data_IF_647509104002
#
_entry.id   IF_647509104002
#
_cell.length_a   1.000
_cell.length_b   1.000
_cell.length_c   1.000
_cell.angle_alpha   90.00
_cell.angle_beta   90.00
_cell.angle_gamma   90.00
#
_symmetry.space_group_name_H-M   'P 1'
#
loop_
_entity.id
_entity.type
_entity.pdbx_description
1 polymer ?
#
# COMPACT_ATOMS: atom_id res chain seq x y z
N UNK A 1 -16.71 -49.45 27.37
CA UNK A 1 -16.31 -49.05 28.98
C UNK A 1 -15.16 -48.43 28.97
N UNK A 2 -14.45 -47.55 29.37
CA UNK A 2 -14.81 -46.00 30.56
C UNK A 2 -14.92 -45.11 29.79
N UNK A 3 -15.87 -44.01 29.56
CA UNK A 3 -15.59 -42.30 29.60
C UNK A 3 -15.07 -42.09 31.00
N UNK A 4 -14.22 -40.81 30.66
CA UNK A 4 -14.11 -40.21 31.92
C UNK A 4 -14.07 -38.52 31.08
N UNK A 5 -15.18 -38.03 32.00
CA UNK A 5 -15.89 -36.86 32.37
C UNK A 5 -15.41 -35.71 33.41
N UNK A 6 -14.58 -34.51 33.03
CA UNK A 6 -14.25 -33.55 33.87
C UNK A 6 -14.85 -32.39 33.61
N UNK A 7 -15.51 -32.27 34.97
CA UNK A 7 -16.92 -30.70 34.78
C UNK A 7 -15.92 -29.55 35.33
N UNK A 8 -16.37 -28.82 34.80
CA UNK A 8 -17.24 -26.78 35.34
C UNK A 8 -15.97 -26.37 36.42
N UNK A 9 -15.57 -25.14 36.05
CA UNK A 9 -15.75 -23.64 36.84
C UNK A 9 -15.96 -23.11 36.08
N UNK A 10 -17.37 -22.57 36.32
CA UNK A 10 -17.81 -21.49 37.83
C UNK A 10 -16.76 -20.46 37.58
N UNK A 11 -17.13 -19.05 36.85
CA UNK A 11 -17.73 -18.09 37.64
C UNK A 11 -17.54 -17.48 38.62
N UNK A 12 -16.81 -16.13 38.79
CA UNK A 12 -16.77 -15.14 39.47
C UNK A 12 -16.88 -13.62 38.85
N UNK A 13 -17.91 -13.18 38.62
CA UNK A 13 -18.74 -11.66 38.95
C UNK A 13 -17.22 -10.29 39.49
N UNK A 14 -16.78 -9.56 38.75
CA UNK A 14 -17.99 -8.20 39.62
C UNK A 14 -18.07 -6.87 38.96
N UNK A 15 -18.78 -6.60 39.17
CA UNK A 15 -19.49 -4.73 39.13
C UNK A 15 -18.45 -3.57 38.19
N UNK A 16 -19.25 -2.81 37.35
CA UNK A 16 -20.07 -1.53 37.51
C UNK A 16 -19.52 -0.26 37.58
N UNK A 17 -19.43 1.01 37.70
CA UNK A 17 -20.46 1.75 37.63
C UNK A 17 -19.77 2.97 36.77
N UNK A 18 -20.06 3.54 35.83
CA UNK A 18 -20.71 5.30 35.52
C UNK A 18 -20.52 5.77 34.25
N UNK A 19 -21.95 5.71 33.22
CA UNK A 19 -22.89 6.97 33.66
C UNK A 19 -22.57 8.20 34.07
N UNK A 20 -22.87 8.50 32.33
CA UNK A 20 -22.89 10.31 32.11
C UNK A 20 -23.84 10.67 31.02
N UNK A 21 -25.31 11.03 31.44
CA UNK A 21 -26.32 11.75 30.59
C UNK A 21 -26.31 13.28 31.20
N UNK A 22 -26.51 13.51 30.41
CA UNK A 22 -26.89 15.55 30.45
C UNK A 22 -26.13 16.61 29.47
N UNK A 23 -25.87 17.12 28.44
CA UNK A 23 -27.81 17.67 28.31
C UNK A 23 -27.94 18.19 26.76
N UNK A 24 -29.09 18.81 26.28
CA UNK A 24 -29.48 19.33 25.21
C UNK A 24 -29.87 21.07 26.52
N UNK A 25 -29.63 21.88 25.69
CA UNK A 25 -31.37 22.75 25.06
C UNK A 25 -30.78 23.25 23.42
N UNK A 26 -32.01 23.73 23.44
CA UNK A 26 -32.41 24.45 21.77
C UNK A 26 -32.56 25.61 21.91
N UNK A 27 -32.39 26.77 21.46
CA UNK A 27 -33.00 28.21 20.83
C UNK A 27 -32.45 28.82 20.46
N UNK A 28 -32.26 29.24 19.19
CA UNK A 28 -32.01 30.85 19.23
C UNK A 28 -31.78 30.78 17.39
N UNK A 29 -32.69 31.99 16.61
CA UNK A 29 -33.04 32.24 15.45
C UNK A 29 -32.00 33.24 14.90
N UNK A 30 -31.49 33.11 13.79
CA UNK A 30 -31.29 34.17 12.78
C UNK A 30 -30.28 35.65 13.01
N UNK A 31 -29.32 35.67 12.15
CA UNK A 31 -29.11 36.94 11.54
C UNK A 31 -28.06 36.54 9.98
N UNK A 32 -28.19 36.82 8.60
CA UNK A 32 -27.17 36.69 7.83
C UNK A 32 -26.41 37.03 8.09
N UNK A 33 -24.85 36.55 7.07
CA UNK A 33 -23.81 37.41 6.89
C UNK A 33 -22.72 36.15 5.88
N UNK A 34 -22.68 36.86 4.03
CA UNK A 34 -21.90 35.32 3.51
C UNK A 34 -20.56 35.73 4.07
N UNK A 35 -19.96 34.51 3.77
CA UNK A 35 -18.60 34.19 3.74
C UNK A 35 -18.63 33.51 2.88
N UNK A 36 -17.34 33.71 1.84
CA UNK A 36 -17.76 33.25 0.33
C UNK A 36 -16.94 31.40 0.45
N UNK A 37 -16.90 30.46 -0.64
CA UNK A 37 -16.96 29.15 -1.02
C UNK A 37 -15.43 29.29 -1.67
N UNK A 38 -14.31 28.55 -0.80
CA UNK A 38 -13.46 28.27 -1.29
C UNK A 38 -12.07 28.49 -0.12
N UNK A 39 -12.04 27.42 1.10
CA UNK A 39 -10.99 26.78 1.63
C UNK A 39 -11.39 25.45 1.67
N UNK A 40 -11.06 25.02 0.56
CA UNK A 40 -10.66 23.33 0.63
C UNK A 40 -9.38 22.89 1.73
N UNK A 41 -10.12 22.32 3.13
CA UNK A 41 -9.13 22.16 3.18
C UNK A 41 -7.86 20.74 2.70
N UNK A 42 -6.62 21.65 3.05
CA UNK A 42 -5.31 20.40 2.38
C UNK A 42 -5.63 18.87 3.12
N UNK A 43 -6.48 18.12 1.72
CA UNK A 43 -6.87 16.58 2.35
C UNK A 43 -6.25 16.04 3.69
N UNK A 44 -6.54 15.70 4.45
CA UNK A 44 -6.24 14.29 5.32
C UNK A 44 -5.28 13.36 4.18
N UNK A 45 -4.40 13.76 3.84
CA UNK A 45 -4.12 12.07 3.32
C UNK A 45 -3.93 11.49 4.30
N UNK A 46 -4.28 10.18 3.95
CA UNK A 46 -4.38 8.69 4.15
C UNK A 46 -3.10 8.88 5.34
N UNK A 47 -2.97 8.27 6.45
CA UNK A 47 -1.67 8.10 7.26
C UNK A 47 -1.12 6.83 6.39
N UNK A 48 -0.15 7.06 5.51
CA UNK A 48 0.83 6.34 4.76
C UNK A 48 1.00 4.70 5.39
N UNK A 49 0.64 3.97 4.63
CA UNK A 49 0.61 2.64 5.66
C UNK A 49 2.34 2.76 5.31
N UNK A 50 2.70 1.80 6.54
CA UNK A 50 4.75 2.04 6.55
C UNK A 50 5.07 1.16 5.45
N UNK A 51 6.15 1.76 4.43
CA UNK A 51 6.70 1.32 4.03
C UNK A 51 7.55 0.13 3.95
N UNK A 52 7.41 -0.70 3.28
CA UNK A 52 8.41 -2.22 3.75
C UNK A 52 9.49 -1.78 3.11
N UNK A 53 10.42 -2.29 3.94
CA UNK A 53 11.75 -1.75 3.74
C UNK A 53 12.67 -3.62 3.18
N UNK A 54 12.41 -3.35 1.99
CA UNK A 54 12.96 -4.57 1.24
C UNK A 54 13.91 -4.74 0.09
N UNK A 55 14.50 -5.52 0.22
CA UNK A 55 15.24 -5.61 -1.15
C UNK A 55 14.65 -5.55 -2.70
N UNK A 56 15.14 -5.11 -3.52
CA UNK A 56 14.38 -5.02 -5.05
C UNK A 56 13.45 -5.95 -5.27
N UNK A 57 14.31 -7.19 -5.12
CA UNK A 57 14.03 -8.52 -5.77
C UNK A 57 12.65 -9.42 -4.48
N UNK A 58 12.87 -9.06 -3.26
CA UNK A 58 12.13 -9.52 -2.22
C UNK A 58 10.98 -8.69 -2.27
N UNK A 59 11.08 -7.02 -2.74
CA UNK A 59 9.65 -6.76 -3.06
C UNK A 59 8.64 -6.82 -4.13
N UNK A 60 9.31 -7.42 -5.21
CA UNK A 60 8.44 -7.91 -6.43
C UNK A 60 8.06 -9.58 -5.92
N UNK A 61 8.68 -10.16 -5.53
CA UNK A 61 8.55 -11.50 -4.55
C UNK A 61 7.06 -11.56 -3.81
N UNK A 62 7.55 -10.28 -2.82
CA UNK A 62 5.97 -9.84 -1.90
C UNK A 62 4.76 -9.69 -2.43
N UNK A 63 4.89 -8.48 -3.45
CA UNK A 63 4.23 -8.29 -4.64
C UNK A 63 3.26 -9.26 -5.41
N UNK A 64 3.69 -10.37 -5.66
CA UNK A 64 4.09 -11.85 -7.01
C UNK A 64 2.90 -12.56 -5.60
N UNK A 65 3.55 -12.91 -4.42
CA UNK A 65 2.95 -13.85 -3.52
C UNK A 65 1.30 -13.19 -3.10
N UNK A 66 1.36 -11.79 -3.01
CA UNK A 66 -0.15 -10.96 -2.83
C UNK A 66 -0.95 -11.50 -3.86
N UNK A 67 -0.31 -11.37 -5.11
CA UNK A 67 -1.52 -11.90 -5.91
C UNK A 67 -1.61 -13.09 -6.22
N UNK A 68 -0.70 -14.32 -5.75
CA UNK A 68 -0.59 -15.57 -5.99
C UNK A 68 -1.51 -15.42 -4.99
N UNK A 69 -2.22 -14.94 -3.88
CA UNK A 69 -3.20 -15.91 -2.79
C UNK A 69 -4.30 -15.24 -3.58
N UNK A 70 -4.67 -14.64 -4.62
CA UNK A 70 -5.96 -13.87 -4.91
C UNK A 70 -6.21 -15.21 -6.38
N UNK A 71 -5.24 -16.23 -6.35
CA UNK A 71 -5.63 -17.54 -7.60
C UNK A 71 -6.32 -18.53 -6.70
N UNK A 72 -7.06 -18.14 -5.19
CA UNK A 72 -8.22 -19.05 -4.65
C UNK A 72 -8.81 -18.05 -4.28
N UNK A 73 -9.91 -18.61 -3.66
CA UNK A 73 -10.93 -17.34 -3.03
C UNK A 73 -10.53 -17.26 -1.88
N UNK A 74 -10.49 -16.19 -1.49
CA UNK A 74 -10.18 -14.90 -0.16
C UNK A 74 -11.83 -14.47 0.85
N UNK A 75 -11.67 -14.01 1.52
CA UNK A 75 -12.68 -13.88 2.47
C UNK A 75 -12.23 -11.90 1.91
N UNK A 76 -13.37 -11.21 2.51
CA UNK A 76 -13.24 -9.72 2.19
C UNK A 76 -12.45 -9.13 3.06
N UNK A 77 -12.23 -9.93 4.07
CA UNK A 77 -11.35 -9.07 5.18
C UNK A 77 -10.25 -9.44 5.10
N UNK A 78 -9.91 -10.50 4.30
CA UNK A 78 -8.43 -11.31 3.84
C UNK A 78 -8.25 -10.30 2.76
N UNK A 79 -8.81 -9.65 1.87
CA UNK A 79 -8.57 -8.83 0.58
C UNK A 79 -8.27 -8.05 0.82
N UNK A 80 -9.12 -6.83 1.77
CA UNK A 80 -8.64 -5.63 2.41
C UNK A 80 -7.40 -5.60 2.95
N UNK A 81 -6.92 -6.11 3.41
CA UNK A 81 -5.50 -6.61 4.10
C UNK A 81 -4.78 -7.25 2.94
N UNK A 82 -4.56 -7.62 1.97
CA UNK A 82 -4.02 -7.53 1.33
C UNK A 82 -3.97 -6.24 0.28
N UNK A 83 -4.85 -5.42 0.10
CA UNK A 83 -4.83 -4.57 -0.63
C UNK A 83 -4.22 -3.85 0.11
N UNK A 84 -4.51 -3.32 1.38
CA UNK A 84 -3.92 -2.28 2.31
C UNK A 84 -2.28 -2.61 2.65
N UNK A 85 -2.02 -3.57 2.61
CA UNK A 85 -0.77 -4.19 2.39
C UNK A 85 0.46 -3.86 1.09
N UNK A 86 -0.75 -4.28 0.19
CA UNK A 86 -0.04 -3.93 -1.59
C UNK A 86 0.24 -2.40 -1.54
N UNK A 87 -0.03 -1.52 -1.01
CA UNK A 87 0.24 0.13 -0.75
C UNK A 87 1.55 0.52 -0.58
N UNK A 88 2.22 -0.74 0.52
CA UNK A 88 3.56 -0.27 0.94
C UNK A 88 4.72 -0.99 0.55
N UNK A 89 4.28 -1.64 -1.14
CA UNK A 89 5.10 -2.14 -2.21
C UNK A 89 5.50 -1.07 -3.38
N UNK A 90 4.59 0.03 -3.57
CA UNK A 90 4.30 0.68 -5.11
C UNK A 90 4.69 1.87 -4.42
N UNK A 91 4.97 2.91 -5.43
CA UNK A 91 4.52 4.35 -5.22
C UNK A 91 3.05 4.61 -5.47
N UNK A 92 2.58 5.56 -4.71
CA UNK A 92 1.38 7.01 -5.13
C UNK A 92 0.84 5.87 -6.61
N UNK A 93 1.40 6.25 -7.57
CA UNK A 93 0.99 5.97 -9.01
C UNK A 93 1.52 5.13 -9.46
N UNK A 94 1.75 4.05 -8.71
CA UNK A 94 1.89 2.60 -9.46
C UNK A 94 1.33 1.87 -9.78
N UNK A 95 1.35 1.39 -11.13
CA UNK A 95 -0.06 0.25 -11.94
C UNK A 95 0.72 -0.99 -12.32
N UNK A 96 -0.38 -1.65 -12.71
CA UNK A 96 -0.27 -3.05 -13.29
C UNK A 96 -0.52 -2.91 -15.09
N UNK A 97 0.65 -3.48 -15.48
CA UNK A 97 0.33 -3.23 -16.69
C UNK A 97 0.01 -5.22 -17.35
N UNK A 98 -1.27 -5.82 -17.72
CA UNK A 98 -1.77 -6.75 -17.52
C UNK A 98 -2.13 -7.26 -18.95
N UNK A 99 -0.89 -8.14 -19.76
CA UNK A 99 -1.31 -9.15 -21.09
C UNK A 99 -2.46 -10.19 -20.62
N UNK A 100 -3.54 -10.20 -20.92
CA UNK A 100 -4.76 -10.81 -20.63
C UNK A 100 -4.56 -12.07 -21.74
N UNK A 101 -4.77 -13.74 -21.03
CA UNK A 101 -5.27 -14.61 -21.74
C UNK A 101 -5.40 -14.55 -23.14
N UNK A 102 -6.61 -13.50 -23.56
CA UNK A 102 -6.54 -12.89 -24.76
C UNK A 102 -6.30 -12.11 -25.86
N UNK A 103 -5.58 -11.63 -25.07
CA UNK A 103 -3.89 -10.70 -25.76
C UNK A 103 -4.35 -9.45 -25.77
N UNK A 104 -5.39 -9.02 -25.05
CA UNK A 104 -5.70 -7.47 -24.68
C UNK A 104 -4.41 -6.86 -23.65
N UNK A 105 -3.81 -5.92 -23.74
CA UNK A 105 -3.37 -5.22 -23.33
C UNK A 105 -4.09 -4.24 -22.14
N UNK A 106 -3.83 -4.51 -20.63
CA UNK A 106 -4.44 -3.43 -19.94
C UNK A 106 -3.50 -2.47 -19.53
N UNK A 107 -3.95 -1.85 -18.69
CA UNK A 107 -3.35 -1.25 -17.84
C UNK A 107 -3.82 -0.45 -16.52
N UNK A 108 -3.68 -1.42 -15.16
CA UNK A 108 -4.75 -0.70 -14.28
C UNK A 108 -4.33 -0.38 -13.27
N UNK A 109 -4.95 0.25 -11.96
CA UNK A 109 -4.47 0.73 -10.99
C UNK A 109 -3.84 -0.51 -10.19
N UNK A 110 -3.44 -0.18 -9.17
CA UNK A 110 -3.24 -1.60 -8.30
C UNK A 110 -4.30 -2.07 -7.57
N UNK A 111 -5.37 -1.35 -7.31
CA UNK A 111 -6.96 -1.61 -6.83
C UNK A 111 -7.50 -2.41 -7.58
N UNK A 112 -7.35 -2.04 -8.89
CA UNK A 112 -8.63 -2.45 -9.92
C UNK A 112 -7.85 -4.01 -10.54
N UNK A 113 -6.54 -3.94 -10.10
CA UNK A 113 -5.92 -4.93 -11.13
C UNK A 113 -6.78 -6.09 -9.76
N UNK A 114 -6.16 -5.84 -8.00
CA UNK A 114 -6.41 -6.57 -7.49
C UNK A 114 -7.94 -7.32 -7.76
N UNK A 115 -8.70 -6.30 -7.58
CA UNK A 115 -10.22 -6.35 -7.48
C UNK A 115 -10.76 -7.63 -8.54
N UNK A 116 -9.94 -7.39 -9.92
CA UNK A 116 -10.51 -8.01 -11.36
C UNK A 116 -9.36 -9.45 -10.84
N UNK A 117 -7.82 -9.55 -10.04
CA UNK A 117 -7.49 -10.88 -9.74
C UNK A 117 -7.92 -11.85 -8.98
N UNK A 118 -8.93 -11.20 -7.83
CA UNK A 118 -9.73 -11.65 -6.83
C UNK A 118 -10.65 -12.19 -7.46
N UNK A 119 -11.95 -11.92 -8.84
CA UNK A 119 -12.87 -12.45 -9.35
C UNK A 119 -12.62 -13.25 -10.25
N UNK A 120 -11.38 -13.16 -11.15
CA UNK A 120 -10.96 -14.35 -12.29
C UNK A 120 -10.32 -15.58 -11.73
N UNK A 121 -9.98 -15.61 -10.67
CA UNK A 121 -8.79 -16.63 -9.97
C UNK A 121 -7.94 -17.07 -10.59
N UNK A 122 -7.11 -15.65 -11.71
CA UNK A 122 -6.27 -16.40 -12.31
C UNK A 122 -4.71 -16.69 -12.38
N UNK A 123 -3.57 -17.27 -12.86
CA UNK A 123 -2.79 -17.30 -12.35
C UNK A 123 -2.10 -16.47 -13.62
N UNK A 124 -0.98 -15.48 -13.01
CA UNK A 124 -0.26 -14.42 -13.51
C UNK A 124 1.58 -14.69 -12.92
N UNK A 125 2.03 -14.43 -14.37
CA UNK A 125 3.80 -14.41 -14.33
C UNK A 125 4.14 -13.22 -14.84
N UNK A 126 5.21 -12.52 -13.56
CA UNK A 126 5.80 -11.19 -14.42
C UNK A 126 6.58 -11.52 -15.69
N UNK A 127 6.58 -10.52 -16.31
CA UNK A 127 7.03 -10.45 -17.71
C UNK A 127 8.46 -9.11 -17.38
N UNK A 128 8.50 -8.31 -16.79
CA UNK A 128 9.46 -7.14 -15.88
C UNK A 128 9.10 -6.48 -15.21
N UNK A 129 9.43 -5.31 -14.37
CA UNK A 129 9.24 -4.36 -13.34
C UNK A 129 9.81 -3.51 -13.77
N UNK A 130 9.21 -2.02 -13.17
CA UNK A 130 9.83 -0.91 -12.81
C UNK A 130 10.02 -0.23 -11.70
N UNK A 131 11.07 -0.23 -11.33
CA UNK A 131 11.88 -0.15 -9.73
C UNK A 131 12.15 1.52 -9.42
N UNK A 132 12.11 1.77 -8.39
CA UNK A 132 12.25 2.98 -8.20
C UNK A 132 13.00 2.92 -6.51
N UNK A 133 14.54 3.29 -6.58
CA UNK A 133 14.95 3.41 -5.45
C UNK A 133 15.34 4.87 -4.91
N UNK A 134 15.28 5.41 -3.82
CA UNK A 134 15.13 6.54 -2.96
C UNK A 134 16.47 6.29 -2.17
N UNK A 135 17.14 6.90 -2.35
CA UNK A 135 18.39 7.20 -1.38
C UNK A 135 19.32 8.35 -1.15
N UNK A 136 20.55 8.95 -0.68
CA UNK A 136 21.25 10.00 -0.69
C UNK A 136 20.11 10.77 0.02
N UNK A 137 19.58 10.85 1.32
CA UNK A 137 18.66 11.62 1.52
C UNK A 137 19.49 12.88 2.46
N UNK A 138 19.28 14.37 2.12
CA UNK A 138 19.90 15.08 2.90
C UNK A 138 19.23 16.70 2.52
N UNK A 139 18.99 17.38 3.77
CA UNK A 139 18.60 18.78 4.22
C UNK A 139 19.47 20.00 3.10
N UNK A 140 18.59 20.33 2.55
CA UNK A 140 18.76 21.44 1.41
C UNK A 140 18.44 23.04 2.23
N UNK A 141 18.05 23.99 1.51
CA UNK A 141 17.94 24.80 2.02
C UNK A 141 16.45 24.90 2.28
N UNK A 142 16.27 26.09 3.19
CA UNK A 142 14.84 26.28 3.39
C UNK A 142 14.45 25.23 4.65
N UNK A 143 15.35 24.24 5.04
CA UNK A 143 15.20 23.22 5.54
C UNK A 143 14.22 21.96 4.90
N UNK A 144 14.16 22.09 3.49
CA UNK A 144 13.88 20.88 2.91
C UNK A 144 14.49 19.84 3.05
N UNK A 145 13.66 18.69 2.81
CA UNK A 145 14.36 17.46 2.70
C UNK A 145 14.38 17.18 0.86
N UNK A 146 15.63 16.50 0.12
CA UNK A 146 15.55 15.74 -1.08
C UNK A 146 16.46 14.25 -0.82
N UNK A 147 15.85 13.98 -1.75
CA UNK A 147 16.41 12.21 -2.11
C UNK A 147 17.19 12.31 -3.51
N UNK A 148 18.01 11.75 -3.65
CA UNK A 148 18.06 11.03 -5.05
C UNK A 148 17.43 9.93 -5.55
N UNK A 149 16.75 10.07 -6.39
CA UNK A 149 15.21 8.94 -7.28
C UNK A 149 15.91 8.28 -8.51
N UNK A 150 16.66 7.13 -7.90
CA UNK A 150 17.11 6.40 -9.71
C UNK A 150 16.13 5.35 -10.02
N UNK A 151 15.74 5.48 -11.05
CA UNK A 151 14.55 4.37 -11.83
C UNK A 151 14.96 3.80 -12.56
N UNK A 152 14.99 1.78 -12.27
CA UNK A 152 15.38 0.79 -13.21
C UNK A 152 14.20 0.97 -14.04
N UNK A 153 14.01 0.54 -15.00
CA UNK A 153 13.29 0.16 -16.32
C UNK A 153 13.37 -1.41 -16.88
N UNK A 154 11.97 -1.97 -17.26
CA UNK A 154 12.44 -2.94 -17.15
C UNK A 154 12.80 -4.29 -16.81
N UNK A 155 12.89 -3.70 -15.51
CA UNK A 155 13.48 -5.28 -14.96
C UNK A 155 12.82 -6.80 -14.72
N UNK A 156 14.13 -7.62 -15.37
CA UNK A 156 13.32 -9.32 -15.41
C UNK A 156 14.68 -9.62 -14.94
N UNK A 157 15.59 -9.47 -14.55
CA UNK A 157 16.35 -10.51 -14.06
C UNK A 157 17.21 -9.39 -12.88
N UNK A 158 17.93 -9.83 -12.20
CA UNK A 158 18.91 -9.85 -10.73
C UNK A 158 20.13 -10.35 -10.88
N UNK A 159 20.90 -9.38 -10.13
CA UNK A 159 22.36 -9.93 -9.53
C UNK A 159 22.30 -9.92 -8.03
N UNK A 160 21.97 -11.35 -7.18
CA UNK A 160 21.99 -11.24 -6.35
C UNK A 160 20.53 -10.34 -6.22
N UNK A 161 20.37 -9.07 -5.02
CA UNK A 161 18.79 -8.56 -5.11
C UNK A 161 19.39 -7.30 -5.59
N UNK A 162 20.25 -7.50 -6.45
CA UNK A 162 20.21 -5.66 -7.17
C UNK A 162 19.59 -6.29 -9.16
N UNK A 163 18.77 -5.44 -9.19
CA UNK A 163 18.06 -5.73 -10.04
C UNK A 163 18.88 -4.89 -11.82
N UNK A 164 18.67 -6.27 -12.37
CA UNK A 164 19.61 -5.69 -13.63
C UNK A 164 18.50 -4.99 -14.68
N UNK A 165 18.82 -3.95 -15.02
CA UNK A 165 17.44 -2.85 -15.59
C UNK A 165 17.77 -2.56 -17.46
N UNK A 166 17.21 -2.72 -18.31
CA UNK A 166 17.09 -2.21 -19.43
C UNK A 166 17.50 -0.99 -19.55
N UNK A 167 17.44 -0.02 -19.02
CA UNK A 167 17.46 1.28 -18.46
C UNK A 167 17.63 1.89 -17.36
N UNK A 168 18.73 2.87 -17.28
CA UNK A 168 18.52 3.49 -15.87
C UNK A 168 18.33 5.10 -16.49
N UNK A 169 17.38 6.09 -15.38
CA UNK A 169 17.41 7.23 -15.15
C UNK A 169 17.30 6.96 -13.84
N UNK A 170 17.99 9.02 -13.60
CA UNK A 170 18.20 9.16 -12.04
C UNK A 170 18.07 10.89 -11.59
N UNK A 171 17.40 11.40 -11.02
CA UNK A 171 16.72 12.71 -10.42
C UNK A 171 17.56 12.95 -9.26
N UNK A 172 18.50 13.96 -9.43
CA UNK A 172 19.47 14.07 -8.30
C UNK A 172 19.02 14.92 -6.75
N UNK A 173 17.61 15.34 -7.06
CA UNK A 173 17.26 16.16 -6.35
C UNK A 173 15.58 16.35 -6.31
N UNK A 174 14.94 15.42 -5.83
CA UNK A 174 13.73 14.78 -5.41
C UNK A 174 12.97 15.43 -4.61
N UNK A 175 12.31 16.69 -4.44
CA UNK A 175 12.12 16.95 -2.83
C UNK A 175 10.77 15.84 -2.07
N UNK A 176 11.21 15.89 -1.00
CA UNK A 176 10.24 14.89 -0.02
C UNK A 176 10.15 15.79 1.12
N UNK A 177 9.19 15.08 2.04
CA UNK A 177 8.49 15.48 3.15
C UNK A 177 9.67 15.79 4.00
N UNK A 178 10.44 14.23 4.49
CA UNK A 178 11.12 13.89 5.87
C UNK A 178 12.00 13.21 4.82
N UNK A 179 13.45 12.68 5.63
CA UNK A 179 14.25 11.78 5.40
C UNK A 179 14.21 10.31 4.68
N UNK A 180 13.25 9.12 5.89
CA UNK A 180 13.12 8.43 4.63
C UNK A 180 11.05 7.92 5.13
N UNK A 181 10.30 7.50 4.82
CA UNK A 181 9.19 7.30 5.85
C UNK A 181 9.61 5.89 5.89
N UNK A 182 10.07 5.27 6.33
CA UNK A 182 10.51 3.90 6.54
C UNK A 182 11.64 3.69 7.76
N UNK A 183 12.14 4.96 7.85
CA UNK A 183 13.44 5.46 8.89
C UNK A 183 14.90 4.66 8.17
N UNK A 184 14.88 3.62 6.67
CA UNK A 184 16.20 3.39 6.38
C UNK A 184 16.92 4.28 5.54
N UNK A 185 18.19 4.17 5.15
CA UNK A 185 18.88 4.68 4.54
C UNK A 185 18.48 4.64 3.24
N UNK A 186 17.99 4.03 2.80
CA UNK A 186 17.54 3.95 1.22
C UNK A 186 16.11 3.16 1.53
N UNK A 187 15.24 3.37 0.30
CA UNK A 187 13.70 2.19 0.32
C UNK A 187 13.63 2.07 -1.35
N UNK A 188 13.57 0.74 -1.54
CA UNK A 188 12.50 0.50 -2.98
C UNK A 188 11.29 0.66 -3.15
N UNK A 189 10.64 0.78 -4.18
CA UNK A 189 9.40 0.90 -4.34
C UNK A 189 9.08 0.53 -6.21
N UNK A 190 7.75 0.06 -6.84
CA UNK A 190 8.03 -0.76 -7.07
C UNK A 190 6.79 0.38 -8.28
N UNK A 191 7.02 1.18 -9.07
CA UNK A 191 6.04 2.04 -10.22
C UNK A 191 5.41 1.09 -11.28
N UNK A 192 5.89 -0.05 -11.84
CA UNK A 192 5.56 -0.99 -12.78
C UNK A 192 5.59 -2.22 -12.62
N UNK A 193 4.37 -3.17 -12.29
CA UNK A 193 4.75 -4.18 -12.98
C UNK A 193 4.11 -4.97 -14.23
N UNK A 194 4.72 -5.55 -15.01
CA UNK A 194 4.29 -6.19 -16.20
C UNK A 194 3.81 -7.75 -16.06
N UNK A 195 2.82 -8.59 -16.10
CA UNK A 195 2.19 -9.49 -15.90
C UNK A 195 1.41 -9.97 -16.89
N UNK A 196 1.69 -11.23 -17.22
CA UNK A 196 1.08 -12.22 -18.01
C UNK A 196 -0.73 -12.64 -17.41
N UNK A 197 -1.38 -13.03 -17.69
CA UNK A 197 -2.54 -13.44 -17.47
C UNK A 197 -2.99 -15.13 -17.91
N UNK A 198 -2.46 -16.69 -17.32
CA UNK A 198 -2.68 -17.57 -18.04
C UNK A 198 -3.99 -18.28 -17.33
#
# INVERSE_FOLDING_TARGET
MKSVSISKLMFSTLLVILGWCAGLPANGAAARGAAAPGAAAPGATAPGGSLLDLSARAKIDTALAFIGKLQHRVSDNEFIQLRDRSDSLFTTSGYINLESAGGQLLRLTRGEFLTRARDRQASYKLKKATLVLNDQFRKGPNERWYCRSTTFHEVNRFDGDYPIPEKVTSMKRKPIREKSPSGAESYWQIIELTLTEN
#
